data_IF_840495002476
#
_entry.id   IF_840495002476
#
_cell.length_a   1.000
_cell.length_b   1.000
_cell.length_c   1.000
_cell.angle_alpha   90.00
_cell.angle_beta   90.00
_cell.angle_gamma   90.00
#
_symmetry.space_group_name_H-M   'P 1'
#
loop_
_entity.id
_entity.type
_entity.pdbx_description
1 polymer ?
#
# COMPACT_ATOMS: atom_id res chain seq x y z
N UNK A 1 12.49 -8.49 46.80
CA UNK A 1 11.65 -7.31 45.41
C UNK A 1 11.96 -8.58 44.09
N UNK A 2 11.32 -9.36 43.85
CA UNK A 2 11.58 -10.44 42.68
C UNK A 2 11.13 -9.29 41.25
N UNK A 3 12.12 -9.21 40.37
CA UNK A 3 12.27 -8.22 38.74
C UNK A 3 11.64 -9.43 38.14
N UNK A 4 10.67 -9.53 37.10
CA UNK A 4 10.36 -10.28 36.03
C UNK A 4 10.77 -9.68 35.08
N UNK A 5 11.46 -10.14 34.54
CA UNK A 5 12.20 -9.39 32.86
C UNK A 5 11.52 -10.06 31.81
N UNK A 6 10.22 -9.24 31.32
CA UNK A 6 9.50 -10.23 29.80
C UNK A 6 9.92 -9.42 28.72
N UNK A 7 10.18 -10.26 27.81
CA UNK A 7 10.94 -9.93 26.87
C UNK A 7 9.85 -10.11 26.10
N UNK A 8 9.67 -9.05 25.17
CA UNK A 8 8.85 -8.70 24.05
C UNK A 8 9.66 -8.40 22.86
N UNK A 9 9.06 -9.69 21.79
CA UNK A 9 9.73 -9.36 20.87
C UNK A 9 8.90 -8.52 19.80
N UNK A 10 9.01 -7.46 19.40
CA UNK A 10 7.70 -6.58 18.32
C UNK A 10 8.41 -7.09 17.22
N UNK A 11 7.72 -7.41 16.28
CA UNK A 11 8.07 -7.68 14.76
C UNK A 11 7.83 -6.53 14.34
N UNK A 12 8.63 -5.47 14.45
CA UNK A 12 8.77 -4.10 13.83
C UNK A 12 8.46 -4.00 11.94
N UNK A 13 7.76 -4.64 11.42
CA UNK A 13 7.97 -4.10 9.83
C UNK A 13 8.34 -3.14 9.61
N UNK A 14 9.27 -2.96 8.69
CA UNK A 14 9.70 -1.82 8.74
C UNK A 14 8.74 -1.41 7.25
N UNK A 15 7.66 -0.63 7.34
CA UNK A 15 6.95 0.03 6.25
C UNK A 15 8.35 0.82 5.28
N UNK A 16 8.98 1.79 5.36
CA UNK A 16 9.78 2.74 4.39
C UNK A 16 10.97 1.80 4.33
N UNK A 17 11.50 1.65 3.41
CA UNK A 17 12.53 1.35 2.84
C UNK A 17 13.46 2.52 2.08
N UNK A 18 12.51 3.70 2.11
CA UNK A 18 13.64 4.87 1.70
C UNK A 18 13.47 6.02 2.34
N UNK A 19 13.99 7.46 2.30
CA UNK A 19 14.31 8.44 3.38
C UNK A 19 13.53 9.59 2.84
N UNK A 20 12.78 9.72 1.30
CA UNK A 20 11.93 10.39 1.01
C UNK A 20 10.50 10.29 1.42
N UNK A 21 10.02 11.60 1.32
CA UNK A 21 9.19 12.49 2.63
C UNK A 21 8.18 11.39 2.19
N UNK A 22 7.09 10.25 2.74
CA UNK A 22 5.64 9.91 2.69
C UNK A 22 4.88 11.09 2.87
N UNK A 23 3.96 11.08 1.86
CA UNK A 23 2.58 12.21 2.31
C UNK A 23 1.57 11.44 1.32
N UNK A 24 0.75 11.85 2.38
CA UNK A 24 -0.76 11.30 2.03
C UNK A 24 -1.42 12.15 1.27
N UNK A 25 -3.22 11.60 0.40
CA UNK A 25 -3.90 12.38 -0.13
C UNK A 25 -5.57 11.55 0.24
N UNK A 26 -6.37 12.16 0.00
CA UNK A 26 -8.07 11.31 -0.05
C UNK A 26 -8.27 11.64 -1.39
N UNK A 27 -9.20 10.49 -1.36
CA UNK A 27 -10.07 10.56 -2.92
C UNK A 27 -10.98 9.53 -2.44
N UNK A 28 -11.62 9.24 -3.68
CA UNK A 28 -13.10 8.65 -3.88
C UNK A 28 -13.15 7.20 -3.96
N UNK A 29 -13.75 6.72 -3.05
CA UNK A 29 -13.67 5.13 -2.98
C UNK A 29 -14.87 4.29 -4.00
N UNK A 30 -14.13 3.45 -4.41
CA UNK A 30 -14.71 2.45 -5.50
C UNK A 30 -14.67 1.02 -4.65
N UNK A 31 -14.41 1.04 -3.13
CA UNK A 31 -13.89 -0.01 -2.59
C UNK A 31 -15.45 -0.66 -2.12
N UNK A 32 -15.79 -2.01 -2.83
CA UNK A 32 -16.72 -2.46 -1.80
C UNK A 32 -16.91 -3.76 -0.77
N UNK A 33 -15.47 -4.20 -0.34
CA UNK A 33 -15.04 -4.80 0.49
C UNK A 33 -13.97 -4.44 1.50
N UNK A 34 -14.28 -5.59 2.48
CA UNK A 34 -13.06 -4.78 3.81
C UNK A 34 -11.68 -5.71 3.06
N UNK A 35 -10.40 -3.99 3.07
CA UNK A 35 -9.53 -4.25 2.65
C UNK A 35 -8.34 -3.34 3.22
N UNK A 36 -7.72 -4.27 3.52
CA UNK A 36 -6.70 -4.04 4.69
C UNK A 36 -5.74 -2.48 4.14
N UNK A 37 -5.37 -2.29 5.19
CA UNK A 37 -3.89 -0.76 5.06
C UNK A 37 -2.77 -1.82 4.18
N UNK A 38 -1.88 -0.53 3.80
CA UNK A 38 -0.50 -1.25 2.66
C UNK A 38 -0.85 -2.04 1.33
N UNK A 39 -2.54 -1.67 0.79
CA UNK A 39 -2.55 -2.22 -0.34
C UNK A 39 -2.65 -1.22 -1.18
N UNK A 40 -2.31 -2.08 -2.36
CA UNK A 40 -1.67 -1.22 -4.39
C UNK A 40 -3.56 -0.09 -4.48
N UNK A 41 -3.28 0.72 -5.35
CA UNK A 41 -4.40 1.26 -5.14
C UNK A 41 -4.54 2.01 -6.86
N UNK A 42 -5.62 1.42 -7.54
CA UNK A 42 -5.47 2.28 -8.80
C UNK A 42 -7.08 2.81 -8.98
N UNK A 43 -6.82 3.65 -10.28
CA UNK A 43 -7.96 4.27 -10.89
C UNK A 43 -8.89 3.63 -12.09
N UNK A 44 -10.49 3.25 -11.32
CA UNK A 44 -11.24 2.63 -11.66
C UNK A 44 -11.60 3.12 -12.97
N UNK A 45 -11.55 2.53 -14.34
CA UNK A 45 -11.27 3.36 -15.68
C UNK A 45 -12.44 3.88 -16.42
N UNK A 46 -13.69 3.42 -15.71
CA UNK A 46 -15.23 4.08 -16.02
C UNK A 46 -15.65 5.17 -15.17
N UNK A 47 -15.51 5.06 -13.50
CA UNK A 47 -16.13 5.91 -12.53
C UNK A 47 -14.54 6.69 -11.93
N UNK A 48 -13.79 6.56 -12.39
CA UNK A 48 -12.58 7.33 -12.32
C UNK A 48 -12.21 7.12 -10.77
N UNK A 49 -12.67 6.20 -9.78
CA UNK A 49 -12.80 5.75 -8.47
C UNK A 49 -11.37 5.24 -7.86
N UNK A 50 -11.42 5.16 -6.73
CA UNK A 50 -9.71 4.47 -6.47
C UNK A 50 -10.56 2.83 -6.14
N UNK A 51 -9.61 1.77 -6.42
CA UNK A 51 -9.90 0.49 -6.02
C UNK A 51 -8.82 -0.06 -5.56
N UNK A 52 -8.81 -1.17 -5.08
CA UNK A 52 -7.65 -2.41 -5.40
C UNK A 52 -7.00 -2.18 -6.36
N UNK A 53 -5.65 -2.04 -6.84
CA UNK A 53 -4.72 -2.98 -7.38
C UNK A 53 -5.31 -4.47 -8.29
N UNK A 54 -5.06 -4.43 -9.28
CA UNK A 54 -5.58 -5.31 -9.96
C UNK A 54 -3.97 -6.71 -10.31
N UNK A 55 -3.25 -5.63 -10.84
CA UNK A 55 -1.60 -6.54 -10.57
C UNK A 55 -1.65 -7.13 -12.66
N UNK A 56 -2.68 -6.16 -13.17
CA UNK A 56 -2.79 -6.71 -14.50
C UNK A 56 -1.74 -5.68 -15.56
N UNK A 57 -1.11 -4.55 -15.15
CA UNK A 57 -0.74 -3.63 -15.77
C UNK A 57 0.45 -2.87 -14.89
N UNK A 58 1.76 -2.55 -15.44
CA UNK A 58 2.80 -1.59 -14.60
C UNK A 58 2.28 -0.36 -14.93
N UNK A 59 2.61 0.21 -13.83
CA UNK A 59 2.57 1.89 -13.64
C UNK A 59 0.81 2.22 -13.44
N UNK A 60 -0.02 1.34 -13.49
CA UNK A 60 -1.25 1.78 -13.17
C UNK A 60 -1.70 1.91 -11.54
N UNK A 61 -0.81 1.53 -10.70
CA UNK A 61 -0.35 1.87 -8.90
C UNK A 61 -0.19 2.85 -8.80
N UNK A 62 -1.60 4.19 -8.56
CA UNK A 62 -1.52 5.52 -8.31
C UNK A 62 -0.64 5.70 -6.79
N UNK A 63 -1.24 4.62 -5.66
CA UNK A 63 -1.42 4.99 -4.14
C UNK A 63 -1.01 3.50 -3.57
N UNK A 64 -0.69 3.75 -2.58
CA UNK A 64 -1.18 2.89 -1.49
C UNK A 64 -2.14 3.03 -0.04
N UNK A 65 -2.68 2.11 0.07
CA UNK A 65 -4.20 2.58 1.23
C UNK A 65 -3.23 2.85 2.56
N UNK A 66 -3.84 3.96 3.34
CA UNK A 66 -3.34 4.26 4.27
C UNK A 66 -4.13 3.63 5.71
N UNK A 67 -5.54 3.33 5.57
CA UNK A 67 -5.93 3.05 6.71
C UNK A 67 -6.43 1.88 5.93
N UNK A 68 -7.00 1.03 6.72
CA UNK A 68 -7.97 -0.34 6.26
C UNK A 68 -9.75 0.20 6.22
N UNK A 69 -10.07 -0.43 5.25
CA UNK A 69 -11.53 0.15 4.76
C UNK A 69 -12.73 -1.36 4.67
N UNK A 70 -13.99 -0.73 5.27
CA UNK A 70 -14.74 -2.04 5.33
C UNK A 70 -15.75 -2.05 4.13
N UNK A 71 -15.67 -1.19 2.92
CA UNK A 71 -15.45 -1.20 1.78
C UNK A 71 -17.23 -0.83 2.22
N UNK A 72 -17.79 0.17 2.82
CA UNK A 72 -18.46 1.00 2.84
C UNK A 72 -18.17 2.71 2.56
N UNK A 73 -16.68 2.76 2.92
CA UNK A 73 -16.69 4.20 2.67
C UNK A 73 -16.71 4.83 1.09
N UNK A 74 -17.04 5.98 1.24
CA UNK A 74 -17.17 6.69 0.06
C UNK A 74 -16.20 7.37 -0.10
N UNK A 75 -14.92 7.53 0.86
CA UNK A 75 -13.88 8.05 0.71
C UNK A 75 -12.30 7.58 1.11
N UNK A 76 -11.44 7.73 0.73
CA UNK A 76 -9.98 7.02 1.11
C UNK A 76 -8.82 7.92 1.60
N UNK A 77 -7.79 7.29 2.13
CA UNK A 77 -6.86 8.20 3.08
C UNK A 77 -5.34 7.06 1.81
N UNK A 78 -4.81 7.38 1.08
CA UNK A 78 -3.40 6.94 0.48
C UNK A 78 -2.32 8.04 0.61
N UNK A 79 -1.44 7.03 0.23
CA UNK A 79 -0.02 7.61 0.41
C UNK A 79 0.32 7.86 -0.89
N UNK A 80 0.60 8.89 -1.22
CA UNK A 80 0.77 9.33 -3.22
C UNK A 80 2.62 9.39 -3.20
N UNK A 81 3.15 9.76 -2.33
CA UNK A 81 5.01 9.53 -2.54
C UNK A 81 5.40 8.86 -1.17
N UNK A 82 6.79 8.38 -1.54
CA UNK A 82 7.62 7.06 -0.51
C UNK A 82 7.73 6.14 -1.07
N UNK A 83 9.00 6.05 -0.38
CA UNK A 83 9.75 4.41 -0.70
C UNK A 83 9.23 3.35 0.44
N UNK A 84 8.27 2.44 -0.30
CA UNK A 84 7.85 1.40 0.45
C UNK A 84 8.86 0.26 0.60
N UNK A 85 8.83 -0.59 1.82
CA UNK A 85 9.08 -2.01 1.55
C UNK A 85 8.39 -2.83 0.86
N UNK A 86 8.94 -3.73 0.51
CA UNK A 86 7.97 -4.60 -0.57
C UNK A 86 7.36 -5.65 -0.01
N UNK A 87 7.88 -6.09 1.15
CA UNK A 87 7.41 -7.15 2.22
C UNK A 87 6.22 -6.78 2.99
N UNK A 88 5.88 -5.26 2.87
CA UNK A 88 4.90 -4.32 3.79
C UNK A 88 3.87 -4.26 2.80
N UNK A 89 3.93 -4.40 1.78
CA UNK A 89 2.99 -3.87 0.60
C UNK A 89 2.49 -5.76 1.12
N UNK A 90 0.83 -5.48 0.49
CA UNK A 90 -0.51 -6.37 0.21
C UNK A 90 -0.45 -6.23 -1.12
N UNK A 91 0.26 -7.09 -1.61
CA UNK A 91 0.39 -7.49 -3.22
C UNK A 91 -1.05 -8.01 -3.85
N UNK A 92 -1.65 -7.88 -4.82
CA UNK A 92 -2.62 -9.02 -5.30
C UNK A 92 -2.00 -10.15 -5.79
N UNK A 93 -2.81 -11.61 -5.89
CA UNK A 93 -2.16 -12.74 -5.91
C UNK A 93 -1.91 -13.15 -7.41
N UNK A 94 -0.30 -13.96 -7.60
CA UNK A 94 -0.13 -14.31 -8.64
C UNK A 94 0.58 -13.28 -9.69
N UNK A 95 0.60 -11.68 -9.12
CA UNK A 95 1.01 -10.63 -9.82
C UNK A 95 2.63 -11.02 -10.46
N UNK A 96 3.12 -10.65 -12.06
CA UNK A 96 3.76 -10.88 -12.06
C UNK A 96 4.86 -10.02 -11.94
N UNK A 97 6.05 -10.57 -12.08
CA UNK A 97 7.23 -10.22 -10.91
C UNK A 97 7.62 -8.68 -11.28
N UNK A 98 7.74 -8.78 -13.33
CA UNK A 98 8.34 -7.51 -13.77
C UNK A 98 7.05 -6.15 -13.30
N UNK A 99 5.98 -6.65 -13.58
CA UNK A 99 4.90 -5.81 -13.35
C UNK A 99 4.75 -5.32 -11.72
N UNK A 100 5.03 -5.64 -10.95
CA UNK A 100 5.23 -5.91 -9.42
C UNK A 100 6.32 -4.61 -9.49
N UNK A 101 7.46 -5.18 -9.99
CA UNK A 101 8.53 -4.03 -9.53
C UNK A 101 8.17 -2.83 -10.02
N UNK A 102 7.30 -2.73 -11.17
CA UNK A 102 7.56 -1.19 -11.55
C UNK A 102 5.96 -1.08 -11.66
N UNK A 103 5.43 -1.30 -10.51
CA UNK A 103 3.89 -1.60 -10.56
C UNK A 103 3.17 0.36 -10.26
N UNK A 104 4.38 0.73 -9.52
CA UNK A 104 4.24 2.85 -9.13
C UNK A 104 4.66 3.72 -10.51
N UNK A 105 5.46 2.52 -11.22
CA UNK A 105 5.92 4.16 -12.28
C UNK A 105 5.40 4.76 -13.01
N UNK A 106 5.81 6.18 -12.67
CA UNK A 106 5.00 7.41 -13.25
C UNK A 106 4.29 8.14 -12.19
N UNK A 107 4.21 7.17 -10.83
CA UNK A 107 3.87 8.19 -10.19
C UNK A 107 4.98 8.73 -8.53
N UNK A 108 4.64 9.17 -7.65
CA UNK A 108 6.24 9.61 -6.64
C UNK A 108 6.06 8.60 -5.38
N UNK A 109 5.85 7.21 -5.88
CA UNK A 109 6.16 6.41 -4.78
C UNK A 109 6.93 4.96 -5.10
N UNK A 110 7.67 4.86 -4.89
CA UNK A 110 8.50 3.84 -4.71
C UNK A 110 8.62 2.45 -4.10
N UNK A 111 9.16 1.66 -4.22
CA UNK A 111 9.09 0.62 -3.17
C UNK A 111 10.46 -0.55 -3.99
N UNK A 112 11.44 -0.92 -2.41
CA UNK A 112 12.47 -1.85 -2.42
C UNK A 112 12.22 -3.14 -1.27
N UNK A 113 12.53 -4.14 -1.67
CA UNK A 113 13.25 -4.83 -0.71
C UNK A 113 14.00 -4.86 0.35
N UNK A 114 13.80 -4.81 1.82
CA UNK A 114 14.70 -4.51 2.62
C UNK A 114 15.83 -5.71 2.65
N UNK A 115 17.18 -4.93 3.29
CA UNK A 115 18.35 -6.14 3.04
C UNK A 115 18.19 -6.87 4.18
#
# INVERSE_FOLDING_TARGET
MTFKTITQQRDEKRIFAGNDTAHTATGSSGIAKATPALTPLMLEATSGKLIAWDGLSAGTAVGVLVLPLEGTESQLTYWKSGTFATEALLWPENVDAVKKANAFTGSAISHAALP
#
